data_IF_412542878396
#
_entry.id   IF_412542878396
#
_cell.length_a   1.000
_cell.length_b   1.000
_cell.length_c   1.000
_cell.angle_alpha   90.00
_cell.angle_beta   90.00
_cell.angle_gamma   90.00
#
_symmetry.space_group_name_H-M   'P 1'
#
loop_
_entity.id
_entity.type
_entity.pdbx_description
1 polymer ?
#
# COMPACT_ATOMS: atom_id res chain seq x y z
N UNK A 1 9.67 -20.81 -13.95
CA UNK A 1 8.99 -20.03 -12.69
C UNK A 1 7.53 -20.69 -12.28
N UNK A 2 7.44 -21.13 -11.24
CA UNK A 2 5.88 -21.78 -11.72
C UNK A 2 5.29 -20.86 -11.77
N UNK A 3 3.97 -20.90 -12.29
CA UNK A 3 3.25 -19.88 -12.57
C UNK A 3 2.28 -19.87 -11.23
N UNK A 4 2.40 -18.44 -10.40
CA UNK A 4 1.73 -18.37 -9.19
C UNK A 4 0.27 -17.94 -9.83
N UNK A 5 -0.31 -18.13 -8.88
CA UNK A 5 -1.69 -17.94 -8.34
C UNK A 5 -2.15 -16.79 -8.88
N UNK A 6 -3.10 -15.97 -9.50
CA UNK A 6 -3.71 -14.44 -9.64
C UNK A 6 -5.15 -15.14 -8.87
N UNK A 7 -5.16 -13.82 -8.33
CA UNK A 7 -6.19 -13.47 -7.33
C UNK A 7 -7.07 -12.36 -7.70
N UNK A 8 -8.31 -11.99 -6.63
CA UNK A 8 -8.95 -11.13 -6.80
C UNK A 8 -8.88 -9.94 -5.57
N UNK A 9 -9.22 -8.72 -6.51
CA UNK A 9 -9.08 -7.32 -5.46
C UNK A 9 -10.29 -7.34 -4.62
N UNK A 10 -10.21 -6.70 -3.37
CA UNK A 10 -11.01 -6.32 -2.46
C UNK A 10 -12.35 -5.21 -4.21
N UNK A 11 -12.20 -4.87 -4.83
CA UNK A 11 -12.85 -4.42 -5.77
C UNK A 11 -13.47 -4.60 -6.77
N UNK A 12 -12.90 -5.84 -6.88
CA UNK A 12 -13.58 -7.48 -7.84
C UNK A 12 -14.72 -8.12 -6.97
N UNK A 13 -13.96 -8.26 -5.48
CA UNK A 13 -15.22 -8.82 -5.25
C UNK A 13 -16.28 -8.01 -4.22
N UNK A 14 -16.58 -6.40 -4.39
CA UNK A 14 -17.28 -5.83 -3.74
C UNK A 14 -18.57 -5.80 -5.16
N UNK A 15 -17.56 -5.75 -6.09
CA UNK A 15 -18.53 -5.83 -7.61
C UNK A 15 -19.57 -6.59 -7.90
N UNK A 16 -18.83 -8.29 -7.72
CA UNK A 16 -19.39 -9.57 -7.61
C UNK A 16 -20.45 -9.63 -6.65
N UNK A 17 -19.99 -9.36 -5.47
CA UNK A 17 -21.12 -9.10 -4.28
C UNK A 17 -22.28 -8.12 -4.88
N UNK A 18 -22.16 -6.97 -5.33
CA UNK A 18 -23.31 -6.47 -5.79
C UNK A 18 -23.64 -6.79 -6.96
N UNK A 19 -23.29 -7.55 -7.74
CA UNK A 19 -23.87 -8.02 -8.59
C UNK A 19 -25.05 -9.58 -8.13
N UNK A 20 -24.53 -10.08 -7.46
CA UNK A 20 -25.31 -11.16 -6.87
C UNK A 20 -26.30 -10.59 -6.11
N UNK A 21 -25.99 -9.92 -4.98
CA UNK A 21 -27.06 -9.14 -4.49
C UNK A 21 -28.58 -8.80 -4.90
N UNK A 22 -28.07 -7.30 -6.40
CA UNK A 22 -28.50 -7.00 -7.36
C UNK A 22 -30.16 -8.15 -7.97
N UNK A 23 -29.28 -9.82 -8.18
CA UNK A 23 -29.83 -9.84 -9.15
C UNK A 23 -30.49 -10.88 -7.77
N UNK A 24 -30.37 -11.03 -6.46
CA UNK A 24 -31.18 -12.20 -5.64
C UNK A 24 -32.33 -10.72 -5.01
N UNK A 25 -32.11 -9.86 -4.85
CA UNK A 25 -33.45 -8.57 -4.56
C UNK A 25 -34.35 -8.97 -5.72
N UNK A 26 -33.94 -8.74 -7.05
CA UNK A 26 -34.74 -8.95 -8.16
C UNK A 26 -35.86 -10.39 -8.23
N UNK A 27 -35.06 -11.40 -7.82
CA UNK A 27 -35.40 -12.41 -8.00
C UNK A 27 -36.57 -13.00 -6.67
N UNK A 28 -36.14 -11.45 -6.03
CA UNK A 28 -37.46 -11.79 -4.62
C UNK A 28 -38.34 -10.92 -4.48
N UNK A 29 -38.09 -10.17 -5.45
CA UNK A 29 -39.53 -9.14 -5.68
C UNK A 29 -40.17 -9.89 -6.63
N UNK A 30 -39.38 -10.72 -8.03
CA UNK A 30 -40.22 -11.28 -8.70
C UNK A 30 -41.56 -12.37 -8.04
N UNK A 31 -40.36 -13.07 -6.99
CA UNK A 31 -40.74 -14.61 -5.99
C UNK A 31 -42.10 -13.86 -5.29
N UNK A 32 -42.18 -13.09 -4.69
CA UNK A 32 -42.94 -12.16 -3.84
C UNK A 32 -44.57 -12.01 -4.84
N UNK A 33 -44.21 -11.27 -5.95
CA UNK A 33 -45.41 -11.38 -7.02
C UNK A 33 -45.98 -11.98 -7.59
N UNK A 34 -44.80 -12.94 -7.23
CA UNK A 34 -45.69 -14.43 -7.85
C UNK A 34 -46.50 -15.74 -6.61
N UNK A 35 -45.99 -15.36 -5.29
CA UNK A 35 -46.71 -16.25 -4.27
C UNK A 35 -48.12 -15.05 -4.39
N UNK A 36 -48.08 -14.00 -4.45
CA UNK A 36 -49.53 -12.93 -4.77
C UNK A 36 -50.73 -13.60 -5.53
N UNK A 37 -49.55 -14.39 -6.63
CA UNK A 37 -50.70 -15.14 -7.41
C UNK A 37 -50.73 -16.82 -7.26
N UNK A 38 -50.50 -16.77 -5.99
CA UNK A 38 -50.07 -18.73 -5.60
C UNK A 38 -49.29 -18.98 -5.76
N UNK A 39 -47.99 -18.84 -6.86
CA UNK A 39 -47.51 -19.54 -7.10
C UNK A 39 -45.71 -19.41 -6.22
N UNK A 40 -45.53 -20.63 -5.71
CA UNK A 40 -44.54 -20.48 -4.83
C UNK A 40 -43.34 -21.11 -5.32
N UNK A 41 -42.01 -20.02 -5.49
CA UNK A 41 -40.76 -20.20 -6.06
C UNK A 41 -39.71 -20.07 -5.15
N UNK A 42 -38.45 -20.56 -5.21
CA UNK A 42 -37.61 -20.41 -4.34
C UNK A 42 -36.21 -19.76 -4.80
N UNK A 43 -35.58 -18.81 -4.18
CA UNK A 43 -34.54 -17.89 -4.82
C UNK A 43 -33.12 -18.69 -4.23
N UNK A 44 -32.76 -18.96 -4.73
CA UNK A 44 -31.06 -19.70 -4.44
C UNK A 44 -30.16 -18.42 -3.75
N UNK A 45 -30.00 -18.80 -2.46
CA UNK A 45 -28.85 -18.00 -1.85
C UNK A 45 -27.45 -17.92 -1.99
N UNK A 46 -27.08 -19.06 -3.01
CA UNK A 46 -25.71 -19.62 -3.11
C UNK A 46 -25.70 -19.59 -4.83
N UNK A 47 -24.83 -19.68 -5.33
CA UNK A 47 -24.43 -19.46 -6.42
C UNK A 47 -23.22 -18.97 -7.37
N UNK A 48 -22.90 -18.84 -8.42
CA UNK A 48 -21.76 -18.10 -9.12
C UNK A 48 -22.43 -16.97 -9.92
N UNK A 49 -21.38 -15.73 -9.84
CA UNK A 49 -21.78 -14.63 -10.56
C UNK A 49 -20.43 -14.43 -11.44
N UNK A 50 -21.15 -13.90 -12.62
CA UNK A 50 -20.09 -13.44 -13.62
C UNK A 50 -20.21 -11.87 -14.08
N UNK A 51 -19.09 -11.37 -14.01
CA UNK A 51 -18.90 -10.05 -13.73
C UNK A 51 -17.61 -9.85 -14.69
N UNK A 52 -17.36 -8.26 -15.36
CA UNK A 52 -16.37 -7.69 -16.12
C UNK A 52 -15.52 -7.38 -15.08
N UNK A 53 -14.11 -7.75 -14.98
CA UNK A 53 -13.65 -6.91 -14.53
C UNK A 53 -12.89 -5.41 -15.14
N UNK A 54 -12.64 -4.77 -14.15
CA UNK A 54 -12.40 -3.20 -15.42
C UNK A 54 -10.99 -3.53 -16.07
N UNK A 55 -9.96 -4.15 -15.99
CA UNK A 55 -9.18 -5.17 -16.44
C UNK A 55 -9.93 -5.44 -17.88
N UNK A 56 -10.84 -5.72 -18.18
CA UNK A 56 -11.24 -6.44 -19.37
C UNK A 56 -11.04 -8.20 -19.39
N UNK A 57 -11.20 -8.79 -18.25
CA UNK A 57 -11.22 -10.28 -18.23
C UNK A 57 -12.59 -10.48 -17.49
N UNK A 58 -13.02 -11.34 -17.62
CA UNK A 58 -14.62 -11.69 -17.44
C UNK A 58 -14.06 -12.90 -16.18
N UNK A 59 -14.68 -12.73 -14.99
CA UNK A 59 -14.17 -13.41 -13.81
C UNK A 59 -15.78 -14.13 -13.21
N UNK A 60 -15.41 -15.77 -12.58
CA UNK A 60 -16.72 -16.17 -11.94
C UNK A 60 -16.43 -16.21 -10.98
N UNK A 61 -17.26 -15.65 -9.51
CA UNK A 61 -16.71 -16.13 -8.39
C UNK A 61 -18.21 -16.42 -7.49
N UNK A 62 -17.44 -17.26 -6.49
CA UNK A 62 -18.50 -17.86 -5.88
C UNK A 62 -19.41 -17.05 -5.04
N UNK A 63 -20.80 -17.05 -4.32
CA UNK A 63 -21.39 -16.36 -3.56
C UNK A 63 -22.30 -17.14 -2.66
N UNK A 64 -22.44 -16.51 -1.52
CA UNK A 64 -23.91 -16.79 -0.75
C UNK A 64 -24.60 -15.27 -0.15
N UNK A 65 -25.99 -15.59 0.10
CA UNK A 65 -26.63 -14.63 0.61
C UNK A 65 -27.56 -14.69 1.83
N UNK A 66 -27.24 -13.68 2.65
CA UNK A 66 -27.91 -14.09 3.71
C UNK A 66 -29.15 -13.54 3.99
N UNK A 67 -29.38 -14.03 5.30
CA UNK A 67 -31.41 -13.20 5.52
C UNK A 67 -31.90 -11.90 4.90
N UNK A 68 -30.94 -11.65 5.34
CA UNK A 68 -31.27 -9.70 5.39
C UNK A 68 -31.17 -9.11 3.72
N UNK A 69 -30.84 -10.34 2.95
CA UNK A 69 -30.61 -9.83 1.53
C UNK A 69 -29.11 -9.82 1.26
N UNK A 70 -27.70 -9.67 1.75
CA UNK A 70 -26.34 -8.62 2.03
C UNK A 70 -26.11 -10.65 1.25
N UNK A 71 -25.56 -9.90 -0.29
CA UNK A 71 -24.58 -11.30 -0.85
C UNK A 71 -22.93 -10.52 -0.14
N UNK A 72 -22.64 -12.12 -0.01
CA UNK A 72 -20.82 -12.26 0.11
C UNK A 72 -20.56 -12.45 -0.81
N UNK A 73 -18.66 -12.67 -1.17
CA UNK A 73 -18.07 -13.35 -1.66
C UNK A 73 -16.82 -13.07 -0.62
N UNK A 74 -15.89 -14.25 -0.66
CA UNK A 74 -14.97 -14.16 0.13
C UNK A 74 -13.71 -13.93 -1.35
N UNK A 75 -12.54 -13.28 -0.69
CA UNK A 75 -11.65 -12.81 -0.96
C UNK A 75 -10.34 -13.82 -1.43
N UNK A 76 -10.25 -14.40 -2.13
CA UNK A 76 -8.83 -15.67 -2.60
C UNK A 76 -7.95 -13.96 -3.30
N UNK A 77 -6.94 -14.11 -2.73
CA UNK A 77 -5.98 -13.14 -3.25
C UNK A 77 -4.48 -13.92 -3.40
N UNK A 78 -4.89 -15.18 -4.29
CA UNK A 78 -3.87 -15.94 -5.20
C UNK A 78 -3.03 -16.70 -4.03
N UNK A 79 -1.41 -16.69 -4.53
CA UNK A 79 -0.41 -16.60 -4.10
C UNK A 79 0.07 -15.25 -3.19
N UNK A 80 -0.74 -14.59 -3.22
CA UNK A 80 -0.29 -13.42 -2.86
C UNK A 80 -0.12 -13.30 -1.06
N UNK A 81 0.78 -12.69 -0.43
CA UNK A 81 0.33 -12.59 0.58
C UNK A 81 -0.44 -11.38 1.40
N UNK A 82 -1.16 -11.35 1.01
CA UNK A 82 -2.22 -9.99 1.04
C UNK A 82 -3.31 -10.12 2.52
N UNK A 83 -3.11 -9.56 2.93
CA UNK A 83 -3.85 -9.19 4.02
C UNK A 83 -5.57 -9.41 4.45
N UNK A 84 -5.84 -8.87 3.16
CA UNK A 84 -7.39 -9.51 2.84
C UNK A 84 -7.78 -10.37 2.57
N UNK A 85 -6.73 -11.64 2.50
CA UNK A 85 -6.98 -12.51 1.87
C UNK A 85 -7.78 -13.60 2.95
N UNK A 86 -9.10 -14.75 2.36
CA UNK A 86 -10.06 -14.64 3.16
C UNK A 86 -11.02 -13.83 3.58
N UNK A 87 -10.80 -12.68 3.68
CA UNK A 87 -11.83 -11.63 4.44
C UNK A 87 -13.37 -11.80 3.14
N UNK A 88 -14.23 -11.98 3.59
CA UNK A 88 -15.93 -11.82 3.44
C UNK A 88 -15.96 -10.13 2.70
N UNK A 89 -16.51 -9.94 1.64
CA UNK A 89 -16.85 -8.56 1.28
C UNK A 89 -18.05 -8.93 0.81
N UNK A 90 -19.15 -8.25 1.27
CA UNK A 90 -20.35 -7.61 1.42
C UNK A 90 -20.90 -6.90 0.77
N UNK A 91 -22.09 -6.96 -0.05
CA UNK A 91 -23.06 -6.20 -0.25
C UNK A 91 -24.41 -6.15 -0.37
N UNK A 92 -25.14 -5.43 0.27
CA UNK A 92 -26.64 -5.00 0.54
C UNK A 92 -27.46 -3.87 -0.50
N UNK A 93 -27.93 -4.36 -1.46
CA UNK A 93 -28.79 -3.90 -2.54
C UNK A 93 -30.29 -2.83 -2.02
N UNK A 94 -30.69 -2.11 -2.40
CA UNK A 94 -31.95 -1.45 -1.32
C UNK A 94 -32.36 -0.78 -2.98
N UNK A 95 -33.88 -0.90 -3.02
CA UNK A 95 -34.28 0.01 -4.03
C UNK A 95 -34.29 1.41 -3.97
N UNK A 96 -34.14 2.25 -4.41
CA UNK A 96 -33.51 4.09 -4.78
C UNK A 96 -34.84 4.35 -5.94
N UNK A 97 -35.79 4.12 -5.93
CA UNK A 97 -35.93 5.07 -7.37
C UNK A 97 -35.23 6.09 -7.98
N UNK A 98 -34.86 6.32 -9.38
CA UNK A 98 -34.70 7.57 -9.71
C UNK A 98 -33.11 7.84 -9.39
N UNK A 99 -32.55 6.87 -8.02
CA UNK A 99 -31.14 7.53 -7.89
C UNK A 99 -30.04 6.50 -7.56
N UNK A 100 -29.23 6.43 -7.40
CA UNK A 100 -27.94 5.44 -8.18
C UNK A 100 -26.63 5.70 -6.73
N UNK A 101 -26.60 4.69 -5.74
CA UNK A 101 -25.69 5.58 -4.83
C UNK A 101 -24.55 3.90 -4.44
N UNK A 102 -23.43 4.34 -3.71
CA UNK A 102 -22.55 3.45 -3.22
C UNK A 102 -21.78 4.21 -1.89
N UNK A 103 -22.07 2.91 -1.06
CA UNK A 103 -21.84 3.35 0.24
C UNK A 103 -20.89 2.46 1.35
N UNK A 104 -20.54 2.77 2.15
CA UNK A 104 -19.77 2.18 2.96
C UNK A 104 -20.28 1.62 4.02
N UNK A 105 -20.26 0.69 4.37
CA UNK A 105 -20.35 -0.33 5.63
C UNK A 105 -19.72 -1.00 6.74
N UNK A 106 -19.71 -1.79 7.44
CA UNK A 106 -19.38 -2.39 8.39
C UNK A 106 -18.07 -2.67 8.02
N UNK A 107 -16.33 -2.53 8.27
CA UNK A 107 -15.30 -2.83 7.91
C UNK A 107 -14.95 -1.93 6.98
N UNK A 108 -15.52 -1.24 5.95
CA UNK A 108 -15.17 -0.36 4.97
C UNK A 108 -14.36 0.69 5.88
N UNK A 109 -13.44 1.62 5.25
CA UNK A 109 -12.77 2.43 6.29
C UNK A 109 -13.56 3.99 5.69
N UNK A 110 -13.66 4.64 6.02
CA UNK A 110 -13.80 6.38 5.77
C UNK A 110 -12.46 7.10 5.80
N UNK A 111 -12.48 7.78 4.62
CA UNK A 111 -11.65 8.88 4.49
C UNK A 111 -11.56 9.97 5.56
N UNK A 112 -10.42 10.46 6.12
CA UNK A 112 -10.41 12.01 6.91
C UNK A 112 -9.20 13.02 6.49
N UNK A 113 -8.67 12.71 5.94
CA UNK A 113 -7.64 13.51 5.11
C UNK A 113 -7.58 13.69 4.07
N UNK A 114 -7.56 15.07 3.48
CA UNK A 114 -7.38 15.20 2.04
C UNK A 114 -6.35 14.38 0.91
N UNK A 115 -6.05 14.94 -0.11
CA UNK A 115 -4.84 13.87 -0.89
C UNK A 115 -5.71 12.54 -1.57
N UNK A 116 -6.56 12.01 -0.94
CA UNK A 116 -6.90 10.57 -1.92
C UNK A 116 -7.83 11.32 -2.99
N UNK A 117 -7.92 10.54 -4.18
CA UNK A 117 -9.33 10.49 -4.81
C UNK A 117 -10.65 10.91 -4.00
N UNK A 118 -10.54 10.23 -3.25
CA UNK A 118 -11.97 10.08 -2.51
C UNK A 118 -12.06 11.57 -1.50
N UNK A 119 -12.82 11.99 -1.33
CA UNK A 119 -12.71 13.66 -0.70
C UNK A 119 -13.32 13.08 1.76
N UNK A 120 -12.81 13.70 1.92
CA UNK A 120 -12.82 13.26 3.44
C UNK A 120 -14.58 12.82 3.56
N UNK A 121 -15.05 12.69 4.45
CA UNK A 121 -16.22 11.96 4.71
C UNK A 121 -16.54 10.73 3.78
N UNK A 122 -15.71 10.39 2.96
CA UNK A 122 -16.08 9.46 2.09
C UNK A 122 -16.09 8.13 2.27
N UNK A 123 -17.00 7.02 2.23
CA UNK A 123 -16.23 6.03 1.90
C UNK A 123 -14.80 5.58 1.15
N UNK A 124 -14.11 5.08 1.26
CA UNK A 124 -12.74 4.32 1.31
C UNK A 124 -12.94 3.36 -0.25
N UNK A 125 -13.37 3.40 -1.06
CA UNK A 125 -14.03 3.02 -2.28
C UNK A 125 -13.41 3.49 -3.17
N UNK A 126 -12.74 3.16 -3.65
CA UNK A 126 -11.47 3.94 -5.01
C UNK A 126 -12.29 4.04 -6.03
N UNK A 127 -11.81 5.17 -7.10
CA UNK A 127 -12.95 5.02 -8.33
C UNK A 127 -12.92 4.27 -9.10
N UNK A 128 -12.23 3.13 -9.56
CA UNK A 128 -12.45 2.19 -10.29
C UNK A 128 -13.46 1.14 -10.09
N UNK A 129 -13.09 0.60 -8.60
CA UNK A 129 -14.37 0.01 -8.09
C UNK A 129 -15.59 -0.12 -7.80
N UNK A 130 -15.38 1.70 -7.60
CA UNK A 130 -16.99 2.40 -7.26
C UNK A 130 -17.78 2.37 -8.58
N UNK A 131 -16.84 2.52 -9.75
CA UNK A 131 -17.73 2.51 -11.45
C UNK A 131 -17.96 1.35 -11.66
N UNK A 132 -17.41 0.40 -11.30
CA UNK A 132 -17.58 -0.99 -11.52
C UNK A 132 -19.10 -1.43 -10.47
N UNK A 133 -18.91 -1.29 -9.50
CA UNK A 133 -19.94 -1.47 -8.56
C UNK A 133 -21.65 -0.98 -9.27
N UNK A 134 -20.98 0.53 -9.37
CA UNK A 134 -21.77 1.69 -10.05
C UNK A 134 -22.46 1.00 -11.63
N UNK A 135 -21.80 0.22 -12.25
CA UNK A 135 -22.15 -0.29 -13.44
C UNK A 135 -22.78 -1.56 -13.48
N UNK A 136 -22.42 -2.49 -12.22
CA UNK A 136 -23.65 -3.47 -12.02
C UNK A 136 -25.02 -3.09 -11.54
N UNK A 137 -24.99 -1.77 -10.56
CA UNK A 137 -26.46 -1.29 -10.21
C UNK A 137 -27.28 -0.80 -11.71
N UNK A 138 -26.31 -0.43 -12.26
CA UNK A 138 -27.16 0.01 -13.51
C UNK A 138 -27.67 -0.81 -14.52
N UNK A 139 -27.19 -1.57 -14.93
CA UNK A 139 -27.24 -3.02 -15.11
C UNK A 139 -28.30 -3.87 -15.20
N UNK A 140 -28.71 -3.99 -13.91
CA UNK A 140 -29.26 -4.86 -13.22
C UNK A 140 -30.22 -4.14 -12.26
N UNK A 141 -30.21 -3.63 -11.90
CA UNK A 141 -31.54 -2.44 -11.04
C UNK A 141 -31.78 -0.68 -11.81
N UNK A 142 -32.14 -0.58 -13.67
CA UNK A 142 -32.27 0.03 -13.63
C UNK A 142 -32.84 1.54 -13.42
N UNK A 143 -34.25 0.80 -12.87
CA UNK A 143 -34.75 2.23 -12.23
C UNK A 143 -34.48 2.60 -10.98
N UNK A 144 -33.18 2.49 -10.31
CA UNK A 144 -32.50 3.25 -9.17
C UNK A 144 -32.45 2.23 -8.10
N UNK A 145 -30.93 2.44 -7.43
CA UNK A 145 -30.82 1.42 -6.11
C UNK A 145 -29.38 1.93 -5.66
N UNK A 146 -29.70 1.83 -4.40
CA UNK A 146 -28.57 2.24 -3.96
C UNK A 146 -27.64 0.84 -3.16
N UNK A 147 -26.56 0.96 -2.85
CA UNK A 147 -25.52 -0.57 -2.60
C UNK A 147 -24.93 0.15 -1.54
N UNK A 148 -24.46 -1.25 0.01
CA UNK A 148 -23.71 -0.76 0.59
C UNK A 148 -22.99 -1.67 1.07
N UNK A 149 -21.58 -1.45 0.69
CA UNK A 149 -20.24 -2.68 0.69
C UNK A 149 -19.85 -3.02 2.23
N UNK A 150 -19.98 -4.01 2.82
CA UNK A 150 -19.32 -4.25 4.28
C UNK A 150 -18.36 -5.08 4.10
N UNK A 151 -17.40 -5.29 4.93
CA UNK A 151 -16.29 -5.87 5.23
C UNK A 151 -15.92 -6.43 6.59
N UNK A 152 -16.72 -7.25 7.17
CA UNK A 152 -16.92 -7.39 8.78
C UNK A 152 -15.04 -7.69 9.15
N UNK A 153 -14.84 -7.21 10.35
CA UNK A 153 -13.33 -7.55 10.39
C UNK A 153 -12.27 -6.80 9.61
N UNK A 154 -12.25 -5.70 8.53
CA UNK A 154 -11.70 -4.95 8.41
C UNK A 154 -11.25 -3.75 8.81
N UNK A 155 -11.60 -3.65 10.20
CA UNK A 155 -11.62 -2.55 10.88
C UNK A 155 -10.24 -3.22 12.03
N UNK A 156 -9.79 -4.53 11.97
CA UNK A 156 -8.22 -5.09 12.57
C UNK A 156 -7.60 -5.03 11.56
N UNK A 157 -7.90 -5.55 10.27
CA UNK A 157 -6.82 -5.75 8.90
C UNK A 157 -6.31 -4.67 8.64
N UNK A 158 -7.35 -3.13 8.53
CA UNK A 158 -6.83 -2.11 8.21
C UNK A 158 -5.82 -1.44 9.12
N UNK A 159 -5.29 -1.71 10.46
CA UNK A 159 -3.95 -1.62 11.17
C UNK A 159 -2.71 -2.20 10.33
N UNK A 160 -2.71 -3.34 9.95
CA UNK A 160 -1.96 -3.89 8.81
C UNK A 160 -1.41 -3.44 7.75
N UNK A 161 -2.16 -2.22 7.47
CA UNK A 161 -2.05 -1.80 6.09
C UNK A 161 -1.76 -0.53 6.24
N UNK A 162 -1.67 0.87 5.19
CA UNK A 162 -1.54 2.31 5.12
C UNK A 162 -2.47 2.81 5.57
N UNK A 163 -3.56 2.67 5.55
CA UNK A 163 -4.78 3.17 5.61
C UNK A 163 -4.21 4.22 6.74
N UNK A 164 -4.45 3.54 8.18
CA UNK A 164 -4.28 4.89 8.95
C UNK A 164 -3.46 5.95 9.02
N UNK A 165 -2.52 5.63 7.97
CA UNK A 165 -1.32 6.75 7.59
C UNK A 165 -1.62 7.67 6.33
N UNK A 166 -2.71 7.18 5.87
CA UNK A 166 -3.61 8.02 4.23
C UNK A 166 -4.66 8.21 5.52
N UNK A 167 -5.19 8.54 6.66
CA UNK A 167 -6.22 9.09 6.93
C UNK A 167 -7.31 8.43 6.99
N UNK A 168 -7.39 6.89 6.56
CA UNK A 168 -8.47 5.99 6.43
C UNK A 168 -8.84 5.31 7.95
N UNK A 169 -9.80 5.29 8.75
CA UNK A 169 -10.18 5.32 9.64
C UNK A 169 -11.92 4.05 9.36
N UNK A 170 -11.24 3.37 10.44
CA UNK A 170 -12.79 2.39 10.45
C UNK A 170 -12.69 1.25 9.57
N UNK A 171 -11.62 0.73 8.84
CA UNK A 171 -11.83 -0.30 7.75
C UNK A 171 -10.91 -0.36 6.64
N UNK A 172 -10.94 -1.07 5.99
CA UNK A 172 -9.72 -1.29 4.66
C UNK A 172 -10.80 -0.50 3.83
N UNK A 173 -9.82 -0.60 2.44
CA UNK A 173 -10.24 0.30 1.58
C UNK A 173 -10.67 -1.03 0.54
N UNK A 174 -11.68 -0.29 -0.41
CA UNK A 174 -11.91 -1.43 -1.46
C UNK A 174 -11.40 -0.65 -2.68
N UNK A 175 -10.62 -1.34 -3.32
CA UNK A 175 -9.67 -0.90 -4.12
C UNK A 175 -9.26 -1.97 -5.01
N UNK A 176 -8.30 -1.73 -6.43
CA UNK A 176 -7.47 -2.67 -7.63
C UNK A 176 -8.39 -2.10 -8.64
N UNK A 177 -7.47 -1.69 -9.65
CA UNK A 177 -7.68 -0.99 -10.84
C UNK A 177 -7.57 -2.07 -11.91
N UNK A 178 -7.48 -3.49 -11.96
CA UNK A 178 -7.94 -3.99 -13.02
C UNK A 178 -8.74 -5.23 -12.38
N UNK A 179 -8.93 -5.46 -11.11
CA UNK A 179 -9.80 -6.73 -10.34
C UNK A 179 -9.02 -7.68 -9.96
N UNK A 180 -7.84 -7.72 -10.81
CA UNK A 180 -6.43 -8.77 -10.40
C UNK A 180 -5.79 -8.30 -9.42
N UNK A 181 -5.55 -9.70 -8.51
CA UNK A 181 -3.83 -9.59 -7.85
C UNK A 181 -2.74 -10.00 -8.33
N UNK A 182 -2.06 -9.67 -8.26
CA UNK A 182 -0.82 -10.03 -9.24
C UNK A 182 0.37 -10.37 -8.09
N UNK A 183 0.22 -11.63 -7.48
CA UNK A 183 1.41 -11.76 -6.44
C UNK A 183 2.55 -11.42 -6.78
N UNK A 184 3.32 -10.74 -5.78
CA UNK A 184 4.82 -10.38 -5.88
C UNK A 184 4.93 -8.71 -6.27
N UNK A 185 4.03 -8.36 -6.77
CA UNK A 185 3.83 -7.40 -8.24
C UNK A 185 4.54 -5.70 -7.32
N UNK A 186 5.66 -5.75 -8.08
CA UNK A 186 6.57 -4.40 -7.64
C UNK A 186 5.58 -3.13 -7.59
N UNK A 187 5.21 -3.32 -8.80
CA UNK A 187 3.98 -1.99 -9.62
C UNK A 187 3.13 -2.05 -8.39
N UNK A 188 2.16 -3.06 -7.95
CA UNK A 188 0.85 -2.67 -7.23
C UNK A 188 1.53 -2.30 -5.90
N UNK A 189 3.03 -2.97 -5.70
CA UNK A 189 3.38 -1.97 -3.98
C UNK A 189 4.11 -0.73 -4.35
N UNK A 190 4.65 -0.40 -5.56
CA UNK A 190 4.60 1.15 -5.38
C UNK A 190 3.27 1.86 -5.89
N UNK A 191 2.40 1.73 -6.35
CA UNK A 191 1.53 2.21 -6.54
C UNK A 191 0.58 2.50 -5.07
N UNK A 192 0.72 1.85 -4.18
CA UNK A 192 0.24 1.52 -2.75
C UNK A 192 1.01 2.84 -1.74
N UNK A 193 2.76 2.73 -2.22
CA UNK A 193 3.10 4.17 -1.53
C UNK A 193 2.80 5.52 -1.79
N UNK A 194 2.35 5.72 -2.94
CA UNK A 194 2.70 7.15 -3.73
C UNK A 194 1.47 7.79 -2.80
N UNK A 195 -0.02 7.29 -2.36
CA UNK A 195 -1.26 7.79 -2.05
C UNK A 195 -0.09 8.50 -0.83
N UNK A 196 0.37 8.37 0.25
CA UNK A 196 1.08 9.05 0.89
C UNK A 196 1.73 10.45 1.27
N UNK A 197 2.56 10.78 -0.41
CA UNK A 197 2.92 11.70 -0.76
C UNK A 197 1.54 12.58 -1.31
N UNK A 198 0.36 12.16 -1.36
CA UNK A 198 -0.60 13.05 -2.20
C UNK A 198 -1.05 13.37 -0.93
N UNK A 199 -1.27 12.09 0.19
CA UNK A 199 -1.97 13.07 1.47
C UNK A 199 -1.00 14.23 2.25
N UNK A 200 0.33 14.08 2.40
CA UNK A 200 1.45 14.82 2.84
C UNK A 200 1.34 16.50 1.80
N UNK A 201 1.54 16.49 0.31
CA UNK A 201 1.04 17.25 -0.03
C UNK A 201 -0.08 18.12 0.13
N UNK A 202 -1.14 17.61 0.09
CA UNK A 202 -2.84 17.91 0.37
C UNK A 202 -2.53 19.06 1.77
N UNK A 203 -1.91 18.19 2.88
CA UNK A 203 -1.79 19.01 4.21
C UNK A 203 -0.41 20.07 4.06
N UNK A 204 -0.14 20.50 3.06
CA UNK A 204 0.44 21.87 2.89
C UNK A 204 2.38 21.32 3.55
N UNK A 205 2.78 19.94 3.63
CA UNK A 205 4.21 19.54 4.00
C UNK A 205 4.71 19.22 2.85
N UNK A 206 5.79 20.26 2.55
CA UNK A 206 7.02 20.57 2.08
C UNK A 206 8.60 19.88 2.41
N UNK A 207 8.76 19.26 3.30
CA UNK A 207 9.77 18.64 3.85
C UNK A 207 8.94 17.30 4.37
N UNK A 208 9.78 16.69 4.07
CA UNK A 208 9.40 14.24 4.40
C UNK A 208 10.70 13.95 4.97
N UNK A 209 10.24 12.80 5.63
CA UNK A 209 11.34 12.21 6.43
C UNK A 209 10.97 10.30 5.82
N UNK A 210 11.90 10.11 4.62
CA UNK A 210 11.63 8.94 4.17
C UNK A 210 12.17 7.70 4.89
N UNK A 211 11.24 6.86 5.04
CA UNK A 211 11.99 5.18 5.86
C UNK A 211 11.92 4.10 5.63
N UNK A 212 12.71 3.08 5.74
CA UNK A 212 12.17 1.88 5.16
C UNK A 212 11.26 0.83 6.18
N UNK A 213 10.09 1.25 5.75
CA UNK A 213 8.88 0.60 6.44
C UNK A 213 8.60 0.89 7.72
N UNK A 214 7.77 -0.13 8.76
CA UNK A 214 7.20 0.42 9.86
C UNK A 214 7.89 0.58 10.84
N UNK A 215 9.30 -0.30 11.04
CA UNK A 215 10.44 0.16 11.86
C UNK A 215 11.29 1.02 11.79
N UNK A 216 11.68 1.53 10.24
CA UNK A 216 12.02 2.89 10.02
C UNK A 216 11.28 4.46 11.03
N UNK A 217 9.74 4.12 10.45
CA UNK A 217 8.72 4.62 11.06
C UNK A 217 8.41 4.84 13.04
N UNK A 218 8.61 3.76 13.04
CA UNK A 218 8.87 3.61 14.82
C UNK A 218 10.07 4.63 15.36
N UNK A 219 11.15 4.00 14.78
CA UNK A 219 12.72 5.11 14.99
C UNK A 219 12.41 6.27 14.66
N UNK A 220 12.02 6.75 13.77
CA UNK A 220 11.55 8.34 13.34
C UNK A 220 10.89 8.69 14.21
N UNK A 221 9.79 8.64 14.98
CA UNK A 221 8.76 9.15 15.25
C UNK A 221 9.30 9.18 16.95
N UNK A 222 9.73 8.07 17.75
CA UNK A 222 10.48 7.78 18.49
C UNK A 222 11.82 8.90 18.66
N UNK A 223 12.24 9.62 17.93
CA UNK A 223 13.37 10.73 17.65
C UNK A 223 12.66 12.03 17.51
N UNK A 224 11.42 12.18 17.63
CA UNK A 224 10.63 13.28 17.55
C UNK A 224 10.31 13.64 16.45
N UNK A 225 10.45 12.76 15.18
CA UNK A 225 9.84 13.67 13.44
C UNK A 225 7.96 13.52 13.81
N UNK A 226 7.19 14.74 13.18
CA UNK A 226 6.18 14.38 13.05
C UNK A 226 5.68 13.58 12.20
N UNK A 227 4.54 12.27 12.76
CA UNK A 227 4.02 11.60 11.98
C UNK A 227 4.18 11.54 10.32
N UNK A 228 3.02 12.72 10.26
CA UNK A 228 2.77 14.13 8.89
C UNK A 228 3.48 13.68 8.18
N UNK A 229 5.29 13.66 8.48
CA UNK A 229 6.28 14.37 7.40
C UNK A 229 6.80 12.66 7.31
N UNK A 230 6.26 11.80 7.83
CA UNK A 230 6.97 10.12 7.71
C UNK A 230 6.02 9.66 6.33
N UNK A 231 6.85 9.15 5.68
CA UNK A 231 6.47 8.31 4.44
C UNK A 231 7.51 6.88 4.46
N UNK A 232 6.72 6.03 4.48
CA UNK A 232 7.53 4.83 4.24
C UNK A 232 7.58 4.11 2.51
N UNK A 233 9.01 3.90 2.46
CA UNK A 233 9.25 3.53 1.09
C UNK A 233 9.56 2.27 0.92
N UNK A 234 9.89 1.39 1.94
CA UNK A 234 10.25 -0.19 1.22
C UNK A 234 11.48 0.36 0.77
N UNK A 235 12.08 -0.71 -0.23
CA UNK A 235 13.04 -0.56 -1.29
C UNK A 235 13.25 0.13 -2.11
N UNK A 236 12.17 0.80 -2.29
CA UNK A 236 11.54 1.40 -3.83
C UNK A 236 12.30 3.24 -3.62
N UNK A 237 13.24 3.35 -2.67
CA UNK A 237 13.73 4.88 -2.21
C UNK A 237 13.85 5.51 -3.30
N UNK A 238 14.55 4.98 -4.76
CA UNK A 238 14.77 5.86 -6.11
C UNK A 238 13.76 6.08 -6.59
N UNK A 239 12.94 5.11 -6.81
CA UNK A 239 11.45 5.68 -7.41
C UNK A 239 10.73 6.34 -6.18
N UNK A 240 10.69 6.69 -5.17
CA UNK A 240 9.88 7.60 -4.26
C UNK A 240 10.29 8.84 -4.33
N UNK A 241 11.88 8.88 -4.50
CA UNK A 241 12.59 10.17 -4.30
C UNK A 241 11.93 11.08 -5.90
N UNK A 242 11.97 9.97 -6.80
CA UNK A 242 11.60 10.65 -8.32
C UNK A 242 10.28 11.28 -7.97
N UNK A 243 9.26 10.49 -7.50
CA UNK A 243 7.54 11.07 -7.18
C UNK A 243 7.35 12.13 -6.08
N UNK A 244 8.36 12.28 -5.45
CA UNK A 244 8.38 13.36 -4.31
C UNK A 244 8.69 14.64 -5.28
N UNK A 245 9.62 14.31 -6.23
CA UNK A 245 10.12 15.79 -7.00
C UNK A 245 9.30 15.98 -8.02
N UNK A 246 8.12 15.43 -8.49
CA UNK A 246 7.52 15.55 -9.12
C UNK A 246 5.94 16.20 -8.86
N UNK A 247 6.18 16.17 -7.16
CA UNK A 247 4.83 16.80 -6.83
C UNK A 247 5.55 17.64 -6.42
N UNK A 248 6.59 18.29 -6.19
CA UNK A 248 7.37 19.41 -6.00
C UNK A 248 7.44 19.82 -4.44
N UNK A 249 8.14 18.67 -3.48
CA UNK A 249 8.39 19.32 -2.57
C UNK A 249 9.89 19.42 -2.62
N UNK A 250 10.34 19.85 -1.22
CA UNK A 250 11.61 20.82 -1.21
C UNK A 250 13.11 20.16 -0.75
N UNK A 251 12.51 19.78 -0.04
CA UNK A 251 13.68 18.52 1.18
C UNK A 251 13.04 17.15 1.17
N UNK A 252 13.72 15.92 1.24
CA UNK A 252 13.44 14.65 1.89
C UNK A 252 14.62 14.75 2.81
N UNK A 253 14.48 13.87 3.85
CA UNK A 253 15.64 13.51 5.19
C UNK A 253 15.02 12.01 4.56
N UNK A 254 16.73 10.85 3.91
CA UNK A 254 16.63 9.83 4.27
C UNK A 254 17.12 8.93 5.66
N UNK A 255 16.00 8.44 6.61
CA UNK A 255 16.43 8.19 7.89
C UNK A 255 16.06 6.58 7.98
N UNK A 256 17.56 5.63 7.93
CA UNK A 256 17.57 4.47 8.07
C UNK A 256 18.55 3.46 8.21
N UNK A 257 18.74 2.46 8.51
CA UNK A 257 19.32 1.86 8.88
C UNK A 257 20.77 1.67 7.51
N UNK A 258 21.66 1.92 8.21
CA UNK A 258 23.03 2.08 7.71
C UNK A 258 23.19 0.73 6.29
N UNK A 259 23.07 -0.41 6.47
CA UNK A 259 23.18 -1.11 5.27
C UNK A 259 22.52 -1.46 4.13
N UNK A 260 21.79 -0.22 4.45
CA UNK A 260 20.47 -0.26 3.39
C UNK A 260 20.93 1.21 2.43
N UNK A 261 20.89 2.32 3.79
CA UNK A 261 21.40 3.58 2.85
C UNK A 261 22.89 3.83 2.21
N UNK A 262 23.56 3.31 3.34
CA UNK A 262 25.33 2.93 2.22
C UNK A 262 25.09 2.95 0.86
N UNK A 263 24.20 2.05 0.30
CA UNK A 263 24.48 1.44 -1.21
C UNK A 263 24.00 2.93 -2.52
N UNK A 264 23.14 4.22 -1.01
CA UNK A 264 23.46 5.08 -2.19
C UNK A 264 24.62 5.79 -3.00
N UNK A 265 25.24 5.83 -1.88
CA UNK A 265 26.65 6.61 -2.15
C UNK A 265 27.60 5.71 -3.66
N UNK A 266 26.91 4.34 -3.57
CA UNK A 266 27.60 3.44 -4.74
C UNK A 266 26.36 3.93 -5.75
N UNK A 267 25.45 5.04 -5.82
CA UNK A 267 24.36 5.01 -7.10
C UNK A 267 23.67 4.03 -7.07
N UNK A 268 23.25 2.98 -6.51
CA UNK A 268 22.14 1.85 -6.24
C UNK A 268 21.15 2.61 -5.42
N UNK A 269 20.05 2.84 -6.29
CA UNK A 269 18.95 3.47 -5.43
C UNK A 269 17.29 2.50 -5.47
N UNK A 270 17.45 1.30 -5.70
CA UNK A 270 16.72 0.59 -5.02
C UNK A 270 17.60 -0.47 -3.92
N UNK A 271 17.13 -0.79 -2.79
CA UNK A 271 18.24 -0.98 -1.99
C UNK A 271 17.50 -2.71 -1.52
N UNK A 272 16.82 -3.16 -2.32
CA UNK A 272 17.04 -4.55 -2.24
C UNK A 272 18.09 -5.45 -2.28
N UNK A 273 18.10 -6.45 -1.50
CA UNK A 273 19.51 -7.23 -1.91
C UNK A 273 19.31 -8.33 -2.86
N UNK A 274 18.81 -8.34 -3.68
CA UNK A 274 18.74 -8.77 -4.87
C UNK A 274 19.12 -8.12 -6.46
N UNK A 275 19.18 -6.79 -6.34
CA UNK A 275 20.08 -5.96 -7.03
C UNK A 275 21.05 -5.44 -6.86
N UNK A 276 21.46 -5.52 -5.67
CA UNK A 276 22.86 -5.41 -5.60
C UNK A 276 23.52 -5.57 -4.18
N UNK A 277 24.42 -6.19 -3.72
CA UNK A 277 25.17 -6.00 -2.35
C UNK A 277 26.18 -5.30 -2.34
N UNK A 278 26.38 -4.23 -2.14
CA UNK A 278 27.37 -3.13 -2.63
C UNK A 278 28.06 -2.80 -0.76
N UNK A 279 27.43 -2.96 -0.20
CA UNK A 279 27.46 -2.62 1.74
C UNK A 279 28.55 -2.52 2.13
N UNK A 280 29.55 -3.61 1.75
CA UNK A 280 31.02 -3.93 2.82
C UNK A 280 32.36 -2.85 1.89
N UNK A 281 31.54 -3.33 0.68
CA UNK A 281 32.66 -2.76 -0.64
C UNK A 281 32.67 -0.69 -0.25
N UNK A 282 31.14 -0.51 -0.37
CA UNK A 282 31.35 0.81 -0.14
C UNK A 282 31.96 1.34 1.34
N UNK A 283 31.73 0.81 2.23
CA UNK A 283 32.15 1.20 3.45
C UNK A 283 33.82 1.51 3.15
N UNK A 284 34.27 0.03 2.64
CA UNK A 284 35.69 0.02 2.57
C UNK A 284 36.39 0.63 1.54
N UNK A 285 35.76 1.11 0.74
CA UNK A 285 36.08 2.41 0.21
C UNK A 285 36.61 3.66 0.53
N UNK A 286 35.04 3.93 1.54
CA UNK A 286 35.35 5.24 2.22
C UNK A 286 35.83 5.17 2.96
N UNK A 287 36.26 4.25 3.73
CA UNK A 287 36.97 3.98 4.50
C UNK A 287 38.79 4.22 4.53
N UNK A 288 39.25 3.50 3.12
CA UNK A 288 40.72 3.91 2.27
C UNK A 288 40.34 5.23 1.73
N UNK A 289 39.65 5.39 1.05
CA UNK A 289 39.89 7.13 0.70
C UNK A 289 40.50 7.97 2.52
N UNK A 290 39.44 8.05 2.98
CA UNK A 290 39.66 8.60 4.30
C UNK A 290 40.71 8.06 5.21
N UNK A 291 42.03 7.28 4.58
CA UNK A 291 43.44 7.06 5.18
C UNK A 291 42.85 5.70 5.97
N UNK A 292 42.13 4.92 6.53
CA UNK A 292 42.23 3.61 7.53
C UNK A 292 43.28 2.44 6.46
N UNK A 293 43.86 2.16 7.48
CA UNK A 293 45.04 1.29 7.37
C UNK A 293 44.43 0.00 6.60
N UNK A 294 45.29 -0.63 5.40
CA UNK A 294 44.90 -1.35 4.59
C UNK A 294 44.50 -2.60 5.47
N UNK A 295 44.97 -3.20 6.09
CA UNK A 295 44.79 -4.40 7.08
C UNK A 295 43.25 -4.09 7.49
N UNK A 296 42.80 -2.99 8.18
CA UNK A 296 41.46 -2.88 8.28
C UNK A 296 39.86 -2.77 7.27
N UNK A 297 40.80 -2.15 6.40
CA UNK A 297 39.66 -2.77 5.03
C UNK A 297 39.83 -3.70 4.79
N UNK A 298 40.73 -4.88 4.79
CA UNK A 298 40.30 -6.12 4.44
C UNK A 298 39.64 -6.38 5.12
N UNK A 299 39.68 -6.39 6.84
CA UNK A 299 38.65 -6.93 7.60
C UNK A 299 37.16 -6.69 7.43
N UNK A 300 37.45 -4.87 7.16
CA UNK A 300 35.83 -4.72 6.60
C UNK A 300 35.49 -5.48 5.47
N UNK A 301 36.23 -5.67 4.68
CA UNK A 301 35.70 -6.42 3.43
C UNK A 301 34.92 -7.68 3.51
N UNK A 302 35.34 -8.32 4.82
CA UNK A 302 35.61 -9.78 5.41
C UNK A 302 34.28 -10.27 6.07
N UNK A 303 33.84 -8.89 6.92
CA UNK A 303 32.48 -9.12 7.72
C UNK A 303 31.47 -9.46 6.99
N UNK A 304 29.85 -9.27 7.94
CA UNK A 304 29.07 -10.37 7.61
C UNK A 304 28.03 -9.39 7.48
N UNK A 305 28.04 -7.83 7.86
CA UNK A 305 26.88 -6.76 8.51
C UNK A 305 27.78 -5.81 7.71
N UNK A 306 27.05 -4.70 7.79
CA UNK A 306 27.11 -3.21 7.52
C UNK A 306 27.09 -2.68 9.04
N UNK A 307 26.26 -3.03 9.97
CA UNK A 307 26.40 -3.13 11.42
C UNK A 307 28.03 -3.27 11.91
N UNK A 308 28.30 -4.16 11.55
CA UNK A 308 29.95 -5.15 12.38
C UNK A 308 30.98 -3.94 11.49
N UNK A 309 30.87 -3.62 10.32
CA UNK A 309 31.55 -2.85 9.31
C UNK A 309 31.96 -0.95 9.95
N UNK A 310 30.46 -0.62 10.40
CA UNK A 310 30.17 0.52 11.30
C UNK A 310 30.61 0.55 12.17
N UNK A 311 30.44 -0.40 13.57
CA UNK A 311 30.71 -1.03 14.59
C UNK A 311 32.43 -0.10 15.16
N UNK A 312 33.01 -0.77 14.12
CA UNK A 312 34.51 -1.42 13.82
C UNK A 312 34.92 0.22 13.23
N UNK A 313 34.71 0.76 12.70
CA UNK A 313 34.68 2.45 12.22
C UNK A 313 34.77 3.15 13.42
N UNK A 314 33.54 3.25 14.38
CA UNK A 314 33.61 3.93 15.04
C UNK A 314 34.36 3.44 16.76
N UNK A 315 34.73 1.99 16.57
CA UNK A 315 35.94 1.80 17.61
C UNK A 315 37.30 2.05 17.62
N UNK A 316 37.65 2.53 16.03
CA UNK A 316 38.76 3.45 15.54
C UNK A 316 39.23 4.75 15.46
N UNK A 317 38.05 5.07 15.84
CA UNK A 317 37.84 6.33 16.10
C UNK A 317 37.48 6.99 14.41
N UNK A 318 36.80 6.22 13.87
CA UNK A 318 36.67 6.73 12.49
C UNK A 318 35.26 7.33 11.93
N UNK A 319 34.57 7.68 13.11
CA UNK A 319 32.62 8.69 12.44
C UNK A 319 32.89 9.26 11.44
N UNK A 320 34.32 9.91 11.08
CA UNK A 320 34.10 11.19 9.82
C UNK A 320 33.66 9.86 8.38
N UNK A 321 34.38 8.97 8.45
CA UNK A 321 34.05 8.15 7.31
C UNK A 321 32.43 7.58 7.52
N UNK A 322 31.68 7.59 8.07
CA UNK A 322 30.00 7.54 8.34
C UNK A 322 29.78 8.42 7.58
N UNK A 323 29.97 9.51 8.20
CA UNK A 323 29.12 10.76 7.61
C UNK A 323 29.72 11.50 6.54
N UNK A 324 31.13 10.92 5.50
CA UNK A 324 31.55 11.12 4.18
C UNK A 324 30.35 9.99 3.34
N UNK A 325 29.75 8.68 3.81
CA UNK A 325 29.32 8.20 3.14
C UNK A 325 27.60 8.48 3.00
N UNK A 326 27.28 8.59 4.10
CA UNK A 326 25.99 9.64 4.18
C UNK A 326 25.89 11.05 3.61
N UNK A 327 27.11 11.66 3.19
CA UNK A 327 27.09 12.90 2.56
C UNK A 327 27.22 12.86 1.31
N UNK A 328 27.44 11.96 0.66
CA UNK A 328 27.82 10.85 -0.72
C UNK A 328 26.76 10.56 -0.90
N UNK A 329 25.90 9.54 -0.50
CA UNK A 329 24.65 9.18 -0.69
C UNK A 329 23.86 10.44 -0.46
N UNK A 330 23.51 11.33 0.51
CA UNK A 330 23.22 12.47 0.07
C UNK A 330 23.19 13.61 -1.55
N UNK A 331 24.70 13.65 -1.99
CA UNK A 331 24.75 14.03 -3.15
C UNK A 331 24.43 13.32 -4.34
N UNK A 332 24.51 12.07 -4.22
CA UNK A 332 24.03 11.22 -5.65
C UNK A 332 22.37 11.04 -5.33
N UNK A 333 21.84 11.31 -4.64
CA UNK A 333 19.91 11.72 -4.33
C UNK A 333 20.04 12.78 -4.91
N UNK A 334 20.69 14.29 -4.58
CA UNK A 334 20.43 15.40 -4.89
C UNK A 334 20.66 15.91 -7.04
N UNK A 335 21.78 15.01 -7.45
CA UNK A 335 21.91 15.00 -8.56
C UNK A 335 21.26 14.41 -9.38
N UNK A 336 20.91 13.16 -8.86
CA UNK A 336 20.11 12.41 -9.67
C UNK A 336 18.59 12.73 -10.00
N UNK A 337 17.95 13.60 -8.79
CA UNK A 337 16.38 13.88 -8.78
C UNK A 337 16.02 15.41 -8.49
N UNK A 338 16.96 15.90 -8.33
CA UNK A 338 17.01 17.62 -8.09
C UNK A 338 16.25 18.21 -6.70
N UNK A 339 16.22 16.85 -5.66
CA UNK A 339 15.56 17.35 -4.28
C UNK A 339 16.72 17.65 -3.41
N UNK A 340 16.69 18.30 -2.92
CA UNK A 340 17.42 18.61 -1.28
C UNK A 340 17.26 17.63 -0.36
N UNK A 341 17.81 16.61 -0.20
CA UNK A 341 18.17 15.17 0.40
C UNK A 341 19.52 15.81 1.36
N UNK A 342 18.84 15.00 2.45
CA UNK A 342 19.55 15.15 3.49
C UNK A 342 19.80 13.23 4.13
N UNK A 343 20.70 12.51 4.59
CA UNK A 343 21.05 11.55 4.84
C UNK A 343 21.19 11.07 6.37
N UNK A 344 20.62 10.20 6.99
CA UNK A 344 20.97 9.79 8.61
C UNK A 344 21.18 8.37 8.40
N UNK A 345 22.10 8.22 8.72
CA UNK A 345 22.68 6.88 8.71
C UNK A 345 22.21 6.10 10.72
N UNK A 346 21.44 4.51 10.70
CA UNK A 346 21.38 4.65 11.61
C UNK A 346 21.78 3.05 11.47
N UNK A 347 22.34 2.61 13.56
CA UNK A 347 21.88 1.24 13.45
C UNK A 347 20.57 0.64 13.93
N UNK A 348 20.50 -0.92 14.22
CA UNK A 348 19.58 -1.45 14.23
C UNK A 348 18.35 -0.73 15.31
N UNK A 349 18.70 -0.12 16.41
CA UNK A 349 18.81 0.36 17.48
C UNK A 349 17.89 1.69 17.50
N UNK A 350 18.91 2.05 15.96
CA UNK A 350 18.32 3.25 15.64
C UNK A 350 19.11 4.62 16.28
N UNK A 351 20.31 4.53 16.64
CA UNK A 351 21.35 5.01 16.99
C UNK A 351 21.94 5.64 15.86
N UNK A 352 22.14 7.25 15.94
CA UNK A 352 23.16 8.01 14.58
C UNK A 352 24.16 7.37 14.25
N UNK A 353 24.91 7.13 13.31
CA UNK A 353 25.85 6.15 13.22
C UNK A 353 26.65 7.71 12.34
N UNK A 354 25.93 8.21 11.67
CA UNK A 354 26.61 8.99 10.59
C UNK A 354 25.26 9.96 10.22
N UNK A 355 25.46 11.43 9.85
CA UNK A 355 24.80 12.43 8.42
C UNK A 355 25.15 13.27 8.01
N UNK A 356 24.48 13.17 6.95
CA UNK A 356 25.14 14.29 5.88
C UNK A 356 25.09 15.62 6.49
N UNK A 357 25.96 16.42 6.44
CA UNK A 357 26.30 17.96 6.37
C UNK A 357 25.13 19.11 5.74
#
# INVERSE_FOLDING_TARGET
>A
MSDLRRGYTTGACAQAATAAAAVWAARTEAAASAAALGIVTTVPREGLVEIDLPGGEQAVLPYHVDEDGTAWVVKDAGDDPDVTHGLAIGARVDNTPGFFAVRGGIGVGMVTLPGLPIAPGGPAINPVPREAILGELLRLRPNGASVTISAPGGEVLAKKTLNPRLGIVGGISILGTTGRVEPWSVEAMRDSLVPQLDVAQAQGRTDLVFVLGSKGRRLAMAAGVDERDVVETANELGWMLERAAERGFLRVTLRGHVGKLVKLAAGIFDTHSRVADARLVTLAAYAGAGGVAAEEIRAILGMTTADLAAARLLELGRGDVLRDVASAAALACRERYGLQVDVVLLDRDGVVLGASS
#
